data_IF_760387424173
#
_entry.id   IF_760387424173
#
_cell.length_a   1.000
_cell.length_b   1.000
_cell.length_c   1.000
_cell.angle_alpha   90.00
_cell.angle_beta   90.00
_cell.angle_gamma   90.00
#
_symmetry.space_group_name_H-M   'P 1'
#
loop_
_entity.id
_entity.type
_entity.pdbx_description
1 polymer ?
#
# COMPACT_ATOMS: atom_id res chain seq x y z
N UNK A 1 -4.93 27.76 9.44
CA UNK A 1 -6.15 26.58 8.43
C UNK A 1 -5.60 25.33 8.81
N UNK A 2 -6.94 24.75 8.58
CA UNK A 2 -6.73 23.24 8.89
C UNK A 2 -6.18 22.33 7.78
N UNK A 3 -5.94 21.06 7.75
CA UNK A 3 -5.35 20.56 6.77
C UNK A 3 -6.62 19.53 7.15
N UNK A 4 -7.29 19.38 5.51
CA UNK A 4 -8.22 18.51 5.31
C UNK A 4 -7.96 17.01 5.51
N UNK A 5 -7.01 16.30 5.34
CA UNK A 5 -6.52 15.21 5.07
C UNK A 5 -6.01 15.13 6.52
N UNK A 6 -7.02 14.57 7.50
CA UNK A 6 -6.43 14.29 8.70
C UNK A 6 -7.14 13.14 8.87
N UNK A 7 -7.41 12.06 7.85
CA UNK A 7 -8.05 11.12 7.87
C UNK A 7 -7.30 10.11 8.39
N UNK A 8 -5.60 9.68 8.24
CA UNK A 8 -5.23 8.89 9.35
C UNK A 8 -5.55 7.20 8.94
N UNK A 9 -5.91 7.20 7.31
CA UNK A 9 -6.45 6.48 6.66
C UNK A 9 -5.16 5.69 5.50
N UNK A 10 -5.31 4.46 6.08
CA UNK A 10 -4.24 3.75 5.13
C UNK A 10 -4.96 2.82 4.33
N UNK A 11 -4.67 2.82 3.09
CA UNK A 11 -5.14 2.30 1.78
C UNK A 11 -3.82 1.31 1.20
N UNK A 12 -4.86 0.03 1.96
CA UNK A 12 -3.92 -1.26 1.21
C UNK A 12 -4.31 -1.56 -0.60
N UNK A 13 -2.85 -1.65 -0.66
CA UNK A 13 -3.38 -2.32 -2.60
C UNK A 13 -2.40 -3.66 -2.00
N UNK A 14 -3.47 -4.34 -2.95
CA UNK A 14 -2.99 -5.54 -3.07
C UNK A 14 -3.88 -6.75 -4.36
N UNK A 15 -2.93 -7.30 -4.71
CA UNK A 15 -3.80 -8.83 -5.78
C UNK A 15 -4.60 -9.12 -5.13
N UNK A 16 -5.12 -9.94 -5.59
CA UNK A 16 -6.17 -11.03 -5.10
C UNK A 16 -5.55 -11.94 -4.43
N UNK A 17 -4.44 -12.13 -4.76
CA UNK A 17 -4.06 -13.25 -4.10
C UNK A 17 -3.06 -13.57 -2.81
N UNK A 18 -3.25 -11.78 -2.79
CA UNK A 18 -2.24 -11.14 -1.64
C UNK A 18 -3.37 -11.06 -0.34
N UNK A 19 -4.77 -11.17 -0.55
CA UNK A 19 -6.05 -11.15 0.01
C UNK A 19 -5.26 -11.18 1.95
N UNK A 20 -5.28 -12.94 2.04
CA UNK A 20 -4.71 -13.17 3.19
C UNK A 20 -4.14 -11.94 4.38
N UNK A 21 -3.01 -11.75 3.47
CA UNK A 21 -1.75 -11.09 4.40
C UNK A 21 -2.11 -9.38 4.50
N UNK A 22 -2.85 -9.20 3.19
CA UNK A 22 -3.80 -7.67 3.32
C UNK A 22 -5.13 -7.51 4.37
N UNK A 23 -5.20 -8.93 4.71
CA UNK A 23 -6.72 -8.60 5.71
C UNK A 23 -5.44 -8.69 7.36
N UNK A 24 -4.71 -9.67 7.33
CA UNK A 24 -3.96 -9.60 8.72
C UNK A 24 -3.20 -8.34 8.53
N UNK A 25 -2.50 -7.80 7.76
CA UNK A 25 -1.74 -6.51 8.00
C UNK A 25 -3.45 -5.42 7.92
N UNK A 26 -4.10 -5.45 7.83
CA UNK A 26 -5.05 -4.44 8.23
C UNK A 26 -5.58 -4.97 9.33
N UNK A 27 -5.91 -6.05 9.89
CA UNK A 27 -5.98 -6.24 11.42
C UNK A 27 -5.01 -5.27 12.54
N UNK A 28 -3.77 -5.91 12.09
CA UNK A 28 -2.98 -5.07 12.72
C UNK A 28 -2.61 -3.83 12.83
N UNK A 29 -3.09 -3.40 11.72
CA UNK A 29 -2.74 -1.85 11.40
C UNK A 29 -4.25 -0.98 12.35
N UNK A 30 -5.11 -1.77 12.49
CA UNK A 30 -6.08 -0.97 13.70
C UNK A 30 -6.35 -1.31 14.89
N UNK A 31 -5.38 -2.14 15.06
CA UNK A 31 -5.39 -2.61 16.76
C UNK A 31 -4.20 -1.38 17.18
N UNK A 32 -3.37 -0.79 15.95
CA UNK A 32 -2.84 0.49 16.64
C UNK A 32 -3.29 1.85 16.04
N UNK A 33 -4.40 1.84 16.01
CA UNK A 33 -5.72 2.95 15.99
C UNK A 33 -5.54 3.39 14.25
N UNK A 34 -4.84 3.20 13.99
CA UNK A 34 -4.46 3.31 12.00
C UNK A 34 -6.50 3.02 11.51
N UNK A 35 -6.85 3.97 10.59
CA UNK A 35 -8.00 3.60 10.29
C UNK A 35 -7.39 2.77 8.61
N UNK A 36 -8.25 1.40 8.38
CA UNK A 36 -7.38 0.94 6.93
C UNK A 36 -8.33 0.45 6.07
N UNK A 37 -8.13 0.95 4.60
CA UNK A 37 -9.14 0.33 3.61
C UNK A 37 -8.32 -0.62 2.46
N UNK A 38 -9.00 -1.83 2.13
CA UNK A 38 -9.06 -2.66 1.40
C UNK A 38 -9.75 -3.28 1.41
N UNK A 39 -9.47 -3.88 -0.51
CA UNK A 39 -10.89 -4.30 -1.10
C UNK A 39 -11.37 -5.86 0.07
N UNK A 40 -12.12 -6.39 0.50
CA UNK A 40 -12.25 -7.96 1.25
C UNK A 40 -12.92 -8.82 0.01
N UNK A 41 -13.29 -8.52 -0.75
CA UNK A 41 -13.38 -9.30 -2.27
C UNK A 41 -13.65 -8.47 -3.32
N UNK A 42 -12.87 -9.07 -4.47
CA UNK A 42 -12.88 -8.18 -5.98
C UNK A 42 -13.56 -8.35 -6.62
N UNK A 43 -14.95 -7.33 -6.78
CA UNK A 43 -15.74 -6.73 -7.27
C UNK A 43 -15.77 -5.98 -8.86
N UNK A 44 -16.11 -6.27 -9.95
CA UNK A 44 -16.13 -5.20 -11.22
C UNK A 44 -17.13 -4.19 -11.21
N UNK A 45 -17.70 -3.43 -11.67
CA UNK A 45 -18.82 -2.28 -12.52
C UNK A 45 -18.34 -1.08 -11.19
N UNK A 46 -19.10 -0.08 -12.02
CA UNK A 46 -19.10 0.91 -11.55
C UNK A 46 -18.76 1.45 -9.79
N UNK A 47 -20.51 1.07 -9.48
CA UNK A 47 -19.93 0.94 -8.26
C UNK A 47 -19.24 0.81 -7.32
N UNK A 48 -18.13 -0.56 -7.72
CA UNK A 48 -17.01 -0.77 -7.07
C UNK A 48 -15.65 0.25 -7.41
N UNK A 49 -15.84 0.60 -9.14
CA UNK A 49 -14.56 1.56 -9.16
C UNK A 49 -14.94 2.93 -8.26
N UNK A 50 -16.54 3.50 -8.50
CA UNK A 50 -16.32 4.36 -7.19
C UNK A 50 -16.07 4.49 -5.92
N UNK A 51 -15.90 2.92 -5.16
CA UNK A 51 -15.43 2.89 -3.71
C UNK A 51 -14.51 2.90 -4.19
N UNK A 52 -13.27 2.29 -5.02
CA UNK A 52 -11.82 2.50 -4.89
C UNK A 52 -11.43 3.76 -5.11
N UNK A 53 -11.87 4.85 -6.02
CA UNK A 53 -11.80 6.07 -6.03
C UNK A 53 -11.82 6.73 -4.68
N UNK A 54 -13.18 6.59 -3.46
CA UNK A 54 -13.42 7.30 -2.97
C UNK A 54 -12.81 6.67 -1.78
N UNK A 55 -12.20 5.68 -1.71
CA UNK A 55 -11.18 5.43 -0.31
C UNK A 55 -10.15 6.06 -1.02
N UNK A 56 -9.07 6.19 -2.32
CA UNK A 56 -8.23 6.91 -2.58
C UNK A 56 -7.94 8.17 -1.99
N UNK A 57 -8.99 8.64 -2.51
CA UNK A 57 -9.24 10.27 -2.13
C UNK A 57 -9.24 10.32 -0.67
N UNK A 58 -10.15 9.58 0.36
CA UNK A 58 -10.30 9.44 1.46
C UNK A 58 -8.85 9.12 2.58
N UNK A 59 -7.82 8.13 1.76
CA UNK A 59 -6.92 7.91 2.48
C UNK A 59 -5.52 9.05 2.63
N UNK A 60 -4.66 9.05 3.32
CA UNK A 60 -3.58 9.58 2.76
C UNK A 60 -1.79 8.90 3.38
N UNK A 61 -2.21 7.74 3.30
CA UNK A 61 -0.88 6.76 3.03
C UNK A 61 -1.34 5.57 2.52
N UNK A 62 -0.16 5.34 2.05
CA UNK A 62 -0.40 3.78 0.98
C UNK A 62 0.52 2.54 1.32
N UNK A 63 0.01 1.32 1.37
CA UNK A 63 1.13 0.19 1.86
C UNK A 63 0.42 -0.48 0.83
N UNK A 64 1.88 -0.54 -0.52
CA UNK A 64 1.28 -1.52 -1.40
C UNK A 64 2.03 -3.00 -1.53
N UNK A 65 1.41 -4.04 -1.55
CA UNK A 65 2.07 -5.17 -1.54
C UNK A 65 1.75 -5.64 -2.99
N UNK A 66 3.53 -5.69 -3.48
CA UNK A 66 4.11 -6.51 -4.10
C UNK A 66 4.50 -7.59 -4.44
N UNK A 67 3.87 -8.80 -5.72
CA UNK A 67 4.88 -9.77 -5.69
C UNK A 67 4.61 -9.83 -7.18
N UNK A 68 4.73 -10.91 -7.68
CA UNK A 68 4.41 -11.88 -9.05
C UNK A 68 3.31 -11.89 -9.49
N UNK A 69 2.00 -11.59 -8.57
CA UNK A 69 0.74 -12.23 -8.94
C UNK A 69 0.58 -10.55 -9.25
N UNK A 70 1.03 -9.37 -8.46
CA UNK A 70 0.38 -8.24 -8.50
C UNK A 70 0.92 -7.07 -9.67
N UNK A 71 2.09 -7.84 -10.17
CA UNK A 71 2.62 -7.19 -11.15
C UNK A 71 1.88 -6.71 -12.95
N UNK A 72 1.28 -7.51 -12.89
CA UNK A 72 0.16 -7.70 -13.58
C UNK A 72 -1.36 -7.15 -13.45
N UNK A 73 -1.04 -6.79 -12.21
CA UNK A 73 -2.66 -5.85 -11.86
C UNK A 73 -3.03 -4.92 -12.29
N UNK A 74 -3.38 -4.16 -13.13
CA UNK A 74 -4.49 -3.40 -13.65
C UNK A 74 -4.50 -2.46 -12.38
N UNK A 75 -5.01 -3.14 -11.27
CA UNK A 75 -5.76 -2.54 -10.24
C UNK A 75 -4.48 -1.84 -9.26
N UNK A 76 -3.79 -2.74 -9.41
CA UNK A 76 -2.79 -2.30 -8.45
C UNK A 76 -1.76 -1.39 -9.08
N UNK A 77 -1.67 -1.56 -10.30
CA UNK A 77 -0.83 -0.49 -11.02
C UNK A 77 -1.35 1.01 -10.90
N UNK A 78 -2.94 1.17 -11.08
CA UNK A 78 -3.58 2.31 -11.54
C UNK A 78 -3.70 2.71 -9.84
N UNK A 79 -3.59 2.02 -8.45
CA UNK A 79 -4.02 2.56 -7.47
C UNK A 79 -2.37 3.31 -6.62
N UNK A 80 -1.33 2.42 -7.63
CA UNK A 80 -0.01 2.94 -7.64
C UNK A 80 0.04 4.51 -8.11
N UNK A 81 -0.37 4.40 -9.61
CA UNK A 81 0.01 5.49 -10.29
C UNK A 81 -0.91 6.60 -9.21
N UNK A 82 -1.95 6.77 -8.92
CA UNK A 82 -2.83 7.53 -8.28
C UNK A 82 -1.51 7.83 -7.09
N UNK A 83 -1.40 7.21 -5.89
CA UNK A 83 -0.41 7.59 -4.75
C UNK A 83 0.80 8.61 -5.51
N UNK A 84 1.35 8.27 -6.64
CA UNK A 84 2.60 8.41 -7.05
C UNK A 84 2.58 10.33 -7.63
N UNK A 85 1.27 10.55 -8.25
CA UNK A 85 0.92 11.29 -8.23
C UNK A 85 0.20 12.57 -7.65
N UNK A 86 -0.04 11.83 -6.41
CA UNK A 86 -0.85 12.91 -5.49
C UNK A 86 -0.39 13.25 -4.45
N UNK A 87 -0.21 14.92 -4.09
CA UNK A 87 0.58 15.34 -3.36
C UNK A 87 0.22 14.46 -2.04
N UNK A 88 -0.91 14.28 -1.53
CA UNK A 88 -1.48 13.68 0.26
C UNK A 88 -0.43 12.58 0.31
N UNK A 89 0.28 12.20 -0.62
CA UNK A 89 1.01 10.78 -0.72
C UNK A 89 2.14 10.78 -0.52
N UNK A 90 2.39 12.07 -0.89
CA UNK A 90 3.93 12.28 -1.04
C UNK A 90 4.78 11.67 0.55
N UNK A 91 5.52 10.70 0.35
CA UNK A 91 6.68 10.30 1.01
C UNK A 91 5.77 9.65 2.39
N UNK A 92 4.55 8.84 1.52
CA UNK A 92 3.66 8.48 2.68
C UNK A 92 3.17 7.12 2.15
N UNK A 93 3.85 6.57 0.91
CA UNK A 93 3.94 5.47 -0.04
C UNK A 93 4.82 4.49 0.30
N UNK A 94 4.90 3.16 1.18
CA UNK A 94 5.17 2.01 1.31
C UNK A 94 5.46 1.15 0.16
N UNK A 95 6.02 0.28 -0.65
CA UNK A 95 5.93 -0.58 -1.23
C UNK A 95 6.95 -1.39 -0.49
N UNK A 96 6.21 -2.84 -0.38
CA UNK A 96 6.50 -3.57 0.00
C UNK A 96 6.19 -4.89 -0.80
N UNK A 97 7.71 -5.35 -1.45
CA UNK A 97 8.40 -6.08 -2.20
C UNK A 97 8.43 -7.63 -1.30
N UNK A 98 7.65 -8.45 -1.65
CA UNK A 98 7.38 -9.79 -0.96
C UNK A 98 8.18 -11.12 -2.30
N UNK A 99 8.99 -11.83 -2.15
CA UNK A 99 9.47 -12.75 -2.54
C UNK A 99 10.74 -12.15 -3.81
N UNK A 100 11.08 -13.32 -4.93
CA UNK A 100 11.91 -12.52 -5.58
C UNK A 100 11.27 -11.37 -6.60
N UNK A 101 12.82 -10.77 -6.80
CA UNK A 101 12.38 -9.32 -7.87
C UNK A 101 13.05 -10.06 -9.08
N UNK A 102 12.28 -9.87 -10.14
CA UNK A 102 12.85 -10.52 -10.89
C UNK A 102 12.86 -9.24 -11.71
N UNK A 103 14.20 -8.80 -12.51
CA UNK A 103 13.83 -7.84 -13.42
C UNK A 103 12.75 -7.53 -14.75
N UNK A 104 12.68 -8.37 -14.98
CA UNK A 104 10.98 -8.67 -16.32
C UNK A 104 10.10 -7.89 -16.04
N UNK A 105 9.77 -8.33 -14.22
CA UNK A 105 8.42 -8.00 -13.95
C UNK A 105 8.75 -6.21 -12.96
N UNK A 106 9.28 -5.36 -12.69
CA UNK A 106 10.44 -4.67 -12.63
C UNK A 106 9.71 -3.30 -13.74
N UNK A 107 9.85 -3.95 -14.84
CA UNK A 107 9.26 -2.92 -15.75
C UNK A 107 8.12 -2.76 -16.22
N UNK A 108 7.34 -3.66 -15.11
CA UNK A 108 6.07 -3.44 -15.09
C UNK A 108 5.65 -2.52 -14.58
N UNK A 109 6.22 -1.94 -13.46
CA UNK A 109 5.76 -1.16 -12.26
C UNK A 109 6.38 0.31 -12.67
N UNK A 110 5.55 1.32 -12.62
CA UNK A 110 6.32 2.08 -12.28
C UNK A 110 7.66 2.50 -12.25
N UNK A 111 8.47 2.90 -12.96
CA UNK A 111 10.25 2.85 -12.67
C UNK A 111 10.40 3.84 -11.20
N UNK A 112 9.66 4.62 -11.17
CA UNK A 112 10.01 5.81 -9.41
C UNK A 112 9.70 4.88 -8.44
N UNK A 113 8.77 4.23 -8.77
CA UNK A 113 9.38 2.94 -7.39
C UNK A 113 10.68 2.71 -6.67
N UNK A 114 11.38 2.32 -7.30
CA UNK A 114 12.50 2.04 -6.92
C UNK A 114 13.70 3.28 -6.42
N UNK A 115 12.96 4.13 -6.79
CA UNK A 115 13.88 5.72 -6.52
C UNK A 115 12.87 5.76 -4.49
N UNK A 116 11.69 5.08 -4.24
CA UNK A 116 11.78 5.47 -2.98
C UNK A 116 11.75 4.57 -1.70
N UNK A 117 11.81 4.91 -0.73
CA UNK A 117 11.99 3.98 0.02
C UNK A 117 11.19 3.03 0.41
N UNK A 118 11.82 1.24 0.01
CA UNK A 118 10.72 0.30 0.37
C UNK A 118 10.94 -0.57 0.74
N UNK A 119 10.60 -1.72 1.27
CA UNK A 119 10.35 -2.98 1.76
C UNK A 119 11.26 -3.90 1.26
N UNK A 120 11.60 -4.80 1.45
CA UNK A 120 11.77 -6.16 0.67
C UNK A 120 12.07 -7.84 1.52
N UNK A 121 10.89 -8.48 1.67
CA UNK A 121 11.09 -9.36 2.50
C UNK A 121 10.64 -10.53 1.43
N UNK A 122 11.32 -11.94 2.44
CA UNK A 122 10.82 -12.88 2.24
C UNK A 122 9.48 -13.57 2.30
N UNK A 123 9.45 -14.76 1.25
CA UNK A 123 7.80 -15.60 0.81
C UNK A 123 7.71 -16.25 2.03
N UNK A 124 8.96 -16.66 2.74
CA UNK A 124 8.41 -17.92 3.60
C UNK A 124 8.22 -17.51 4.96
N UNK A 125 8.27 -15.83 5.63
CA UNK A 125 7.73 -15.98 6.27
C UNK A 125 6.36 -15.82 6.95
N UNK A 126 6.30 -15.63 8.50
CA UNK A 126 4.83 -16.00 8.39
C UNK A 126 4.18 -14.42 8.64
N UNK A 127 2.40 -15.00 8.59
CA UNK A 127 1.84 -13.66 8.38
C UNK A 127 2.14 -12.61 9.41
N UNK A 128 2.09 -13.15 10.64
CA UNK A 128 2.82 -12.18 12.03
C UNK A 128 3.96 -11.24 11.80
N UNK A 129 5.32 -12.18 10.81
CA UNK A 129 6.50 -11.40 10.91
C UNK A 129 6.41 -10.71 10.38
N UNK A 130 5.90 -10.90 9.07
CA UNK A 130 5.42 -10.09 7.52
C UNK A 130 4.90 -8.71 8.24
N UNK A 131 3.89 -8.71 8.85
CA UNK A 131 2.76 -8.12 9.28
C UNK A 131 3.89 -6.74 10.13
N UNK A 132 4.43 -7.53 11.17
CA UNK A 132 5.18 -6.39 12.16
C UNK A 132 5.88 -5.75 11.01
N UNK A 133 7.10 -6.27 10.64
CA UNK A 133 7.49 -6.13 9.42
C UNK A 133 7.55 -4.45 8.85
N UNK A 134 6.45 -4.84 8.15
CA UNK A 134 5.64 -4.05 7.51
C UNK A 134 5.41 -2.73 8.02
N UNK A 135 4.71 -3.29 9.47
CA UNK A 135 4.29 -1.92 9.98
C UNK A 135 5.37 -1.51 10.67
N UNK A 136 6.23 -2.13 11.23
CA UNK A 136 7.26 -1.05 11.55
C UNK A 136 7.76 -0.10 10.44
N UNK A 137 8.42 -0.35 9.53
CA UNK A 137 8.59 0.09 8.50
C UNK A 137 8.07 1.33 8.56
N UNK A 138 6.23 1.15 7.85
CA UNK A 138 5.47 2.38 7.86
C UNK A 138 5.48 3.03 9.10
N UNK A 139 5.23 2.75 10.16
CA UNK A 139 5.59 3.97 11.08
C UNK A 139 7.17 5.03 10.82
N UNK A 140 8.08 4.17 10.71
CA UNK A 140 9.02 4.62 10.27
C UNK A 140 9.20 5.61 9.07
N UNK A 141 8.41 5.97 7.95
CA UNK A 141 7.96 6.34 7.32
C UNK A 141 7.58 7.83 7.65
N UNK A 142 6.54 7.54 8.49
CA UNK A 142 5.30 8.52 8.50
C UNK A 142 6.09 9.54 9.42
N UNK A 143 6.99 8.64 10.70
CA UNK A 143 7.47 9.70 11.37
C UNK A 143 8.86 10.65 11.28
N UNK A 144 9.09 10.07 9.76
CA UNK A 144 10.76 10.98 8.75
C UNK A 144 9.28 12.23 8.19
N UNK A 145 8.61 11.92 7.61
CA UNK A 145 7.91 12.58 6.82
C UNK A 145 7.86 13.70 8.05
N UNK A 146 7.48 13.74 9.07
CA UNK A 146 7.07 14.54 10.14
C UNK A 146 7.68 15.33 10.81
N UNK A 147 9.21 14.53 10.69
CA UNK A 147 10.62 15.68 11.15
C UNK A 147 11.09 16.34 10.32
N UNK A 148 10.97 15.60 8.79
CA UNK A 148 11.29 16.08 7.70
C UNK A 148 11.17 17.63 7.25
N UNK A 149 9.74 18.27 7.81
CA UNK A 149 9.49 19.66 7.62
C UNK A 149 10.27 20.74 7.94
#
# INVERSE_FOLDING_TARGET
MVNEKMSNQVFISHARNDYELANFLAEELRKRGFKVWHYIERRSGEEWTSQIESALKDSDSMIAILNQNSYSSSYVRNELEFALFNEDYKNRLLPVFIGSLDEANFVRLPWVLTKLEYLRLPESESLQSLADEIIEQFVLLLSEKERGK
#
